data_IF_110773171945
#
_entry.id   IF_110773171945
#
_cell.length_a   1.000
_cell.length_b   1.000
_cell.length_c   1.000
_cell.angle_alpha   90.00
_cell.angle_beta   90.00
_cell.angle_gamma   90.00
#
_symmetry.space_group_name_H-M   'P 1'
#
loop_
_entity.id
_entity.type
_entity.pdbx_description
1 polymer ?
#
# COMPACT_ATOMS: atom_id res chain seq x y z
N UNK A 1 -4.96 -7.87 -1.10
CA UNK A 1 -3.43 -7.23 -2.49
C UNK A 1 -3.83 -8.85 -3.77
N UNK A 2 -2.59 -9.60 -2.91
CA UNK A 2 -2.54 -10.59 -3.67
C UNK A 2 -2.98 -10.97 -5.04
N UNK A 3 -4.55 -11.14 -4.89
CA UNK A 3 -5.05 -11.88 -5.83
C UNK A 3 -5.67 -10.99 -6.90
N UNK A 4 -5.79 -9.45 -6.45
CA UNK A 4 -5.91 -8.33 -7.69
C UNK A 4 -4.56 -8.47 -8.24
N UNK A 5 -2.99 -8.47 -7.61
CA UNK A 5 -2.45 -8.11 -8.54
C UNK A 5 -1.77 -8.98 -9.68
N UNK A 6 -2.03 -10.72 -9.53
CA UNK A 6 -2.35 -11.44 -9.77
C UNK A 6 -3.24 -10.98 -10.82
N UNK A 7 -4.35 -11.18 -10.74
CA UNK A 7 -5.60 -10.76 -11.57
C UNK A 7 -5.30 -9.58 -12.96
N UNK A 8 -4.37 -8.60 -12.42
CA UNK A 8 -4.02 -7.30 -13.20
C UNK A 8 -2.26 -8.00 -14.16
N UNK A 9 -1.77 -8.86 -13.67
CA UNK A 9 -0.63 -8.99 -14.58
C UNK A 9 -1.24 -10.04 -15.49
N UNK A 10 -1.72 -11.05 -15.03
CA UNK A 10 -2.79 -12.07 -16.40
C UNK A 10 -3.07 -11.07 -17.61
N UNK A 11 -3.79 -9.90 -17.15
CA UNK A 11 -4.78 -9.26 -18.21
C UNK A 11 -3.05 -8.01 -19.27
N UNK A 12 -1.86 -8.38 -18.69
CA UNK A 12 -0.94 -7.66 -19.69
C UNK A 12 -0.48 -6.28 -18.79
N UNK A 13 -1.42 -5.81 -17.69
CA UNK A 13 -1.13 -4.77 -17.14
C UNK A 13 0.15 -4.96 -15.96
N UNK A 14 1.03 -3.72 -16.02
CA UNK A 14 2.05 -3.48 -15.05
C UNK A 14 1.86 -2.80 -13.97
N UNK A 15 1.91 -3.62 -12.83
CA UNK A 15 1.18 -3.69 -10.96
C UNK A 15 2.12 -3.60 -10.11
N UNK A 16 2.44 -2.06 -9.87
CA UNK A 16 2.95 -1.65 -8.29
C UNK A 16 1.68 -2.42 -7.20
N UNK A 17 2.50 -3.29 -6.11
CA UNK A 17 1.90 -3.77 -5.13
C UNK A 17 2.81 -3.37 -3.91
N UNK A 18 2.28 -2.74 -3.40
CA UNK A 18 3.30 -1.86 -2.00
C UNK A 18 2.41 -2.03 -0.78
N UNK A 19 3.19 -2.17 0.70
CA UNK A 19 2.88 -1.88 1.94
C UNK A 19 3.90 -0.92 2.56
N UNK A 20 3.63 -0.60 3.74
CA UNK A 20 4.45 0.04 4.26
C UNK A 20 5.23 -0.59 5.09
N UNK A 21 5.57 -1.81 5.66
CA UNK A 21 6.03 -2.68 6.40
C UNK A 21 6.94 -3.53 5.31
N UNK A 22 8.40 -3.40 5.68
CA UNK A 22 9.59 -4.21 4.72
C UNK A 22 9.52 -5.74 5.42
N UNK A 23 8.68 -6.03 6.27
CA UNK A 23 8.76 -7.64 6.29
C UNK A 23 7.79 -7.92 5.62
N UNK A 24 6.66 -7.23 5.69
CA UNK A 24 5.22 -7.58 4.88
C UNK A 24 5.76 -7.57 3.64
N UNK A 25 6.34 -6.38 3.11
CA UNK A 25 6.79 -6.84 1.83
C UNK A 25 7.16 -8.01 1.25
N UNK A 26 8.40 -8.48 1.90
CA UNK A 26 9.15 -9.47 1.39
C UNK A 26 8.41 -10.69 1.50
N UNK A 27 7.61 -10.73 2.49
CA UNK A 27 6.76 -12.07 2.54
C UNK A 27 5.73 -12.40 1.96
N UNK A 28 5.38 -10.87 1.19
CA UNK A 28 4.34 -10.73 0.42
C UNK A 28 5.25 -11.14 -1.22
N UNK A 29 6.17 -10.83 -1.47
CA UNK A 29 7.59 -11.58 -2.22
C UNK A 29 7.43 -12.42 -3.07
N UNK A 30 8.01 -13.17 -1.59
CA UNK A 30 7.92 -14.51 -1.41
C UNK A 30 7.06 -15.59 -1.92
N UNK A 31 5.69 -15.27 -1.84
CA UNK A 31 4.83 -16.07 -2.50
C UNK A 31 3.55 -15.39 -3.32
N UNK A 32 4.29 -14.29 -3.93
CA UNK A 32 4.19 -14.05 -5.00
C UNK A 32 4.73 -14.54 -6.47
N UNK A 33 6.28 -14.71 -5.89
CA UNK A 33 7.20 -15.24 -7.22
C UNK A 33 7.34 -14.31 -8.22
N UNK A 34 8.35 -14.94 -9.05
CA UNK A 34 8.96 -13.77 -10.18
C UNK A 34 7.52 -13.92 -10.40
N UNK A 35 7.55 -12.21 -11.52
CA UNK A 35 6.67 -11.76 -12.83
C UNK A 35 7.18 -10.69 -12.86
N UNK A 36 7.64 -10.21 -13.96
CA UNK A 36 8.11 -8.94 -14.84
C UNK A 36 7.84 -8.21 -14.47
N UNK A 37 6.05 -8.15 -14.82
CA UNK A 37 5.03 -7.30 -15.06
C UNK A 37 4.63 -6.84 -13.28
N UNK A 38 5.21 -7.42 -12.29
CA UNK A 38 4.52 -7.28 -10.72
C UNK A 38 5.48 -6.36 -10.42
N UNK A 39 5.65 -5.38 -9.54
CA UNK A 39 6.70 -4.62 -8.41
C UNK A 39 6.12 -5.59 -7.14
N UNK A 40 6.54 -5.73 -6.47
CA UNK A 40 5.99 -5.81 -4.89
C UNK A 40 7.62 -5.46 -3.77
N UNK A 41 7.06 -4.44 -2.57
CA UNK A 41 8.17 -3.88 -2.47
C UNK A 41 7.23 -2.92 -1.38
N UNK A 42 8.09 -2.58 -0.38
CA UNK A 42 7.44 -1.28 0.73
C UNK A 42 7.36 -0.14 -0.23
N UNK A 43 7.02 1.02 0.43
CA UNK A 43 6.46 1.84 -0.02
C UNK A 43 8.51 2.67 -0.37
N UNK A 44 8.82 3.04 0.49
CA UNK A 44 9.93 3.75 0.71
C UNK A 44 11.28 3.11 -0.30
N UNK A 45 11.46 1.39 -0.50
CA UNK A 45 11.70 0.82 -1.40
C UNK A 45 11.92 0.89 -2.80
N UNK A 46 10.40 0.80 -2.99
CA UNK A 46 9.63 1.10 -4.34
C UNK A 46 9.86 2.21 -4.66
N UNK A 47 10.16 3.49 -3.85
CA UNK A 47 9.97 4.45 -4.20
C UNK A 47 11.41 5.13 -5.09
N UNK A 48 12.44 4.81 -3.79
CA UNK A 48 13.42 4.94 -4.25
C UNK A 48 14.34 3.68 -5.66
N UNK A 49 13.73 3.18 -6.19
CA UNK A 49 13.97 2.43 -6.84
C UNK A 49 12.92 3.05 -8.27
N UNK A 50 12.59 3.77 -8.16
CA UNK A 50 11.72 4.31 -9.31
C UNK A 50 12.72 5.30 -10.38
N UNK A 51 12.07 4.93 -11.64
CA UNK A 51 13.48 5.35 -12.95
C UNK A 51 13.48 7.20 -12.65
N UNK A 52 14.60 7.63 -12.27
CA UNK A 52 14.23 9.12 -12.27
C UNK A 52 14.44 9.25 -11.04
N UNK A 53 14.00 8.78 -10.36
CA UNK A 53 14.58 9.07 -8.65
C UNK A 53 16.22 9.04 -8.15
N UNK A 54 16.50 10.38 -8.04
CA UNK A 54 18.07 10.11 -7.60
C UNK A 54 18.37 9.30 -6.36
N UNK A 55 19.52 8.73 -6.17
CA UNK A 55 20.01 7.99 -5.11
C UNK A 55 19.79 8.57 -3.53
N UNK A 56 19.57 8.10 -2.96
CA UNK A 56 19.38 8.31 -1.77
C UNK A 56 20.49 7.43 -0.76
N UNK A 57 21.89 8.21 0.46
CA UNK A 57 22.42 7.44 1.19
C UNK A 57 21.93 7.04 2.39
N UNK A 58 21.07 6.09 2.69
CA UNK A 58 20.78 5.90 4.41
C UNK A 58 21.58 5.13 4.98
N UNK A 59 21.68 6.20 6.22
CA UNK A 59 22.31 5.56 7.01
C UNK A 59 22.10 4.66 8.26
N UNK A 60 23.09 3.49 8.16
CA UNK A 60 22.87 2.49 9.19
C UNK A 60 22.35 2.41 10.35
N UNK A 61 21.91 3.84 11.10
CA UNK A 61 21.63 3.79 12.12
C UNK A 61 20.09 5.07 11.80
N UNK A 62 19.53 5.16 10.53
CA UNK A 62 17.89 6.02 10.37
C UNK A 62 17.59 5.30 10.89
N UNK A 63 16.71 6.27 11.92
CA UNK A 63 15.66 5.95 12.78
C UNK A 63 14.37 6.30 11.96
N UNK A 64 13.32 6.30 12.43
CA UNK A 64 11.60 6.95 12.51
C UNK A 64 11.93 8.16 11.73
N UNK A 65 12.50 9.51 12.61
CA UNK A 65 12.62 10.64 12.44
C UNK A 65 13.31 10.81 11.12
N UNK A 66 14.14 10.13 11.01
CA UNK A 66 15.25 10.30 9.33
C UNK A 66 14.12 10.00 8.15
N UNK A 67 13.23 8.55 8.40
CA UNK A 67 12.61 8.40 7.25
C UNK A 67 11.41 9.46 7.35
N UNK A 68 10.82 9.81 8.51
CA UNK A 68 9.61 10.68 8.36
C UNK A 68 10.11 11.97 7.78
N UNK A 69 11.47 12.64 7.83
CA UNK A 69 12.02 14.24 7.18
C UNK A 69 12.72 13.87 6.37
N UNK A 70 14.66 13.12 6.40
CA UNK A 70 15.04 13.41 5.22
C UNK A 70 14.68 12.58 3.87
N UNK A 71 13.82 10.58 4.17
CA UNK A 71 13.98 10.19 3.04
C UNK A 71 12.20 10.92 2.54
N UNK A 72 11.40 11.01 3.81
CA UNK A 72 10.03 11.90 2.76
C UNK A 72 10.59 13.21 1.77
N UNK A 73 11.35 14.09 2.57
CA UNK A 73 11.90 15.28 2.11
C UNK A 73 12.58 14.69 0.46
N UNK A 74 13.37 14.01 0.30
CA UNK A 74 14.13 13.66 -0.72
C UNK A 74 13.31 13.39 -1.75
N UNK A 75 12.18 12.49 -1.37
CA UNK A 75 10.95 12.03 -2.50
C UNK A 75 10.26 12.75 -2.96
N UNK A 76 9.50 13.94 -2.29
CA UNK A 76 8.88 15.33 -2.22
C UNK A 76 9.62 16.36 -3.26
N UNK A 77 10.80 16.38 -3.05
CA UNK A 77 11.79 17.09 -3.82
C UNK A 77 11.58 16.58 -5.57
N UNK A 78 12.21 15.21 -5.51
CA UNK A 78 12.68 15.06 -6.79
C UNK A 78 11.22 13.74 -7.40
N UNK A 79 10.24 13.64 -6.64
CA UNK A 79 8.87 13.01 -7.90
C UNK A 79 8.67 13.18 -9.01
N UNK A 80 8.94 14.55 -9.16
CA UNK A 80 8.22 14.93 -10.54
C UNK A 80 9.86 14.67 -11.82
N UNK A 81 10.50 13.92 -10.88
CA UNK A 81 11.76 13.36 -12.09
C UNK A 81 10.79 12.34 -12.44
N UNK A 82 10.29 11.46 -11.56
CA UNK A 82 10.10 10.11 -12.07
C UNK A 82 9.42 9.80 -13.46
N UNK A 83 9.98 8.79 -13.80
CA UNK A 83 9.48 8.11 -15.16
C UNK A 83 8.53 7.23 -15.40
N UNK A 84 8.84 5.70 -14.11
CA UNK A 84 7.82 4.85 -14.12
C UNK A 84 6.53 5.29 -13.97
N UNK A 85 5.60 4.03 -14.58
CA UNK A 85 4.34 4.23 -14.85
C UNK A 85 3.37 2.76 -14.86
N UNK A 86 2.53 2.73 -13.66
CA UNK A 86 1.77 1.57 -13.81
C UNK A 86 0.75 1.72 -14.01
N UNK A 87 0.23 0.26 -14.65
CA UNK A 87 -1.70 -0.19 -15.35
C UNK A 87 -2.52 0.21 -13.78
N UNK A 88 -2.11 -0.73 -12.96
CA UNK A 88 -2.42 -0.86 -11.53
C UNK A 88 -1.65 -0.78 -10.57
N UNK A 89 -2.31 -0.06 -9.49
CA UNK A 89 -1.74 0.20 -8.06
C UNK A 89 -2.55 -0.56 -7.38
N UNK A 90 -1.22 -1.48 -6.14
CA UNK A 90 -2.25 -1.97 -5.40
C UNK A 90 -1.54 -1.63 -3.78
N UNK A 91 -2.01 -0.60 -2.84
CA UNK A 91 -1.52 -0.69 -1.64
C UNK A 91 -2.23 -1.75 -0.79
N UNK A 92 -1.48 -2.07 0.02
CA UNK A 92 -1.49 -2.90 1.33
C UNK A 92 -1.70 -2.81 2.66
N UNK A 93 -2.18 -2.71 3.72
CA UNK A 93 -2.78 -2.08 4.97
C UNK A 93 -1.99 -0.58 4.66
N UNK A 94 -3.23 0.41 3.63
CA UNK A 94 -3.09 1.52 3.59
C UNK A 94 -3.34 2.55 4.74
N UNK A 95 -4.05 2.43 5.72
CA UNK A 95 -4.12 3.40 6.77
C UNK A 95 -3.13 3.34 7.58
N UNK A 96 -1.50 2.78 7.26
CA UNK A 96 -0.09 2.89 7.75
C UNK A 96 0.65 4.02 6.76
N UNK A 97 -0.21 4.45 5.79
CA UNK A 97 0.15 5.53 4.61
C UNK A 97 -0.49 6.91 5.06
N UNK A 98 0.36 8.22 4.26
CA UNK A 98 -0.11 9.32 4.55
C UNK A 98 -0.89 9.89 3.33
N UNK A 99 -2.08 10.75 3.40
CA UNK A 99 -2.00 11.43 2.10
C UNK A 99 -1.42 11.58 1.05
N UNK A 100 -0.32 12.31 1.60
CA UNK A 100 0.15 12.91 0.72
C UNK A 100 1.33 11.63 -0.19
N UNK A 101 1.75 10.27 0.20
CA UNK A 101 2.25 9.22 -0.49
C UNK A 101 1.11 8.74 -0.99
N UNK A 102 -0.04 8.89 -0.86
CA UNK A 102 -1.21 8.00 -1.86
C UNK A 102 -1.35 9.20 -2.60
N UNK A 103 -1.55 10.13 -2.53
CA UNK A 103 -1.55 10.83 -4.01
C UNK A 103 0.02 10.95 -4.60
N UNK A 104 1.20 10.84 -4.26
CA UNK A 104 2.07 10.65 -4.93
C UNK A 104 2.63 9.43 -5.42
N UNK A 105 1.66 8.10 -5.58
CA UNK A 105 1.31 6.81 -6.14
C UNK A 105 0.55 7.22 -7.15
N UNK A 106 -0.68 7.95 -6.83
CA UNK A 106 -1.50 7.91 -8.04
C UNK A 106 -1.01 8.83 -9.11
N UNK A 107 -0.24 9.55 -8.97
CA UNK A 107 0.68 10.46 -9.98
C UNK A 107 1.59 9.07 -10.83
N UNK A 108 1.92 8.37 -10.39
CA UNK A 108 2.34 6.84 -10.95
C UNK A 108 1.88 6.05 -12.13
N UNK A 109 0.47 5.96 -11.97
CA UNK A 109 -0.47 5.52 -12.59
C UNK A 109 -0.62 6.07 -13.98
N UNK A 110 -0.81 5.09 -14.94
CA UNK A 110 -0.04 5.61 -16.31
C UNK A 110 -1.76 6.15 -17.06
N UNK A 111 -1.68 7.13 -17.51
CA UNK A 111 -2.64 8.17 -18.35
C UNK A 111 -2.83 7.28 -19.35
N UNK A 112 -2.46 6.65 -19.57
CA UNK A 112 -3.05 5.84 -21.23
C UNK A 112 -3.31 4.22 -21.02
N UNK A 113 -3.21 4.18 -19.69
CA UNK A 113 -3.71 2.96 -19.21
C UNK A 113 -5.29 2.60 -18.45
N UNK A 114 -5.83 1.74 -17.97
CA UNK A 114 -6.48 1.37 -17.14
C UNK A 114 -6.59 2.19 -15.86
N UNK A 115 -5.34 2.80 -15.37
CA UNK A 115 -5.35 3.56 -14.10
C UNK A 115 -6.13 2.59 -13.26
N UNK A 116 -6.02 2.28 -12.43
CA UNK A 116 -6.60 1.05 -11.50
C UNK A 116 -5.58 1.44 -10.02
N UNK A 117 -6.43 1.95 -8.89
CA UNK A 117 -5.79 1.55 -7.95
C UNK A 117 -6.88 1.05 -6.91
N UNK A 118 -6.54 0.87 -5.93
CA UNK A 118 -6.69 -0.80 -4.54
C UNK A 118 -6.40 -0.21 -3.76
N UNK A 119 -7.05 0.27 -2.55
CA UNK A 119 -6.28 0.19 -1.48
C UNK A 119 -7.16 -0.93 -0.53
N UNK A 120 -6.37 -1.41 0.24
CA UNK A 120 -6.78 -2.38 1.28
C UNK A 120 -6.73 -2.19 2.20
N UNK A 121 -7.25 -1.46 3.68
CA UNK A 121 -7.28 -1.12 4.70
C UNK A 121 -8.63 -1.59 6.22
N UNK A 122 -7.54 -1.53 7.10
CA UNK A 122 -8.09 -1.51 8.03
C UNK A 122 -8.16 -0.28 9.30
N UNK A 123 -9.08 0.55 9.05
CA UNK A 123 -8.48 1.58 10.42
C UNK A 123 -8.56 1.33 11.83
N UNK A 124 -9.48 0.34 12.31
CA UNK A 124 -9.07 -0.21 13.63
C UNK A 124 -7.78 -0.69 14.15
N UNK A 125 -7.00 -1.17 12.71
CA UNK A 125 -5.51 -1.80 13.24
C UNK A 125 -4.66 -0.46 12.80
N UNK A 126 -4.48 0.49 12.94
CA UNK A 126 -3.53 1.69 12.21
C UNK A 126 -2.73 1.84 13.45
N UNK A 127 -1.54 1.80 13.53
CA UNK A 127 -0.24 2.17 14.65
C UNK A 127 0.18 3.72 14.39
N UNK A 128 0.04 4.08 12.80
CA UNK A 128 0.67 5.54 12.81
C UNK A 128 -0.25 6.18 12.77
N UNK A 129 -0.55 7.09 13.45
CA UNK A 129 -1.26 8.50 12.92
C UNK A 129 -0.86 8.93 11.57
N UNK A 130 -0.71 9.13 11.00
CA UNK A 130 -0.44 9.89 9.29
C UNK A 130 -1.62 10.65 8.73
N UNK A 131 -2.64 10.56 9.84
CA UNK A 131 -3.64 11.53 8.97
C UNK A 131 -4.86 10.48 7.85
N UNK A 132 -4.62 8.97 7.60
CA UNK A 132 -5.20 8.28 6.54
C UNK A 132 -6.53 8.28 6.50
N UNK A 133 -7.35 8.47 5.43
CA UNK A 133 -8.52 8.69 5.76
C UNK A 133 -9.22 7.80 4.27
N UNK A 134 -10.28 7.04 4.24
CA UNK A 134 -10.52 6.12 3.04
C UNK A 134 -11.35 7.76 1.77
N UNK A 135 -10.94 7.50 0.64
CA UNK A 135 -11.61 8.59 0.06
C UNK A 135 -13.10 7.95 -0.35
N UNK A 136 -13.36 9.07 -0.40
CA UNK A 136 -15.00 9.24 -0.56
C UNK A 136 -15.04 8.85 -2.01
N UNK A 137 -16.89 8.27 -1.97
CA UNK A 137 -17.44 8.01 -2.65
C UNK A 137 -17.21 9.06 -4.41
N UNK A 138 -17.58 10.21 -4.21
CA UNK A 138 -17.32 11.36 -4.98
C UNK A 138 -16.23 11.61 -5.72
N UNK A 139 -15.24 11.22 -5.12
CA UNK A 139 -14.05 11.32 -5.53
C UNK A 139 -13.71 9.99 -6.68
N UNK A 140 -14.88 8.84 -7.36
CA UNK A 140 -14.75 8.18 -8.01
C UNK A 140 -14.67 6.55 -7.40
N UNK A 141 -14.31 6.87 -5.97
CA UNK A 141 -14.04 5.50 -5.55
C UNK A 141 -15.01 4.47 -5.16
N UNK A 142 -15.26 3.14 -5.45
CA UNK A 142 -16.19 2.23 -5.10
C UNK A 142 -15.35 1.74 -3.60
N UNK A 143 -16.59 1.23 -2.36
CA UNK A 143 -15.92 1.14 -1.31
C UNK A 143 -16.63 -0.20 -1.18
N UNK A 144 -15.77 -1.26 -0.67
CA UNK A 144 -16.05 -2.52 -0.85
C UNK A 144 -15.90 -2.85 0.79
N UNK A 145 -16.23 -3.43 1.87
CA UNK A 145 -16.35 -3.80 2.88
C UNK A 145 -16.48 -5.55 3.41
N UNK A 146 -15.08 -5.43 4.03
CA UNK A 146 -15.07 -7.58 3.60
C UNK A 146 -15.37 -7.70 5.89
N UNK A 147 -16.83 -8.27 5.61
CA UNK A 147 -17.52 -8.18 6.67
C UNK A 147 -17.43 -9.52 7.73
N UNK A 148 -16.89 -10.22 6.61
CA UNK A 148 -16.81 -11.75 7.23
C UNK A 148 -15.32 -11.91 7.80
N UNK A 149 -14.96 -12.90 9.35
CA UNK A 149 -13.58 -12.59 9.61
C UNK A 149 -13.83 -14.07 9.41
N UNK A 150 -12.68 -14.21 8.46
CA UNK A 150 -12.12 -15.65 7.41
C UNK A 150 -10.89 -16.39 8.17
N UNK A 151 -10.09 -15.19 8.98
CA UNK A 151 -8.73 -15.17 9.38
C UNK A 151 -8.70 -16.03 11.05
N UNK A 152 -9.64 -15.34 11.63
CA UNK A 152 -9.62 -16.24 13.40
C UNK A 152 -10.48 -17.42 13.29
N UNK A 153 -10.17 -18.15 14.47
CA UNK A 153 -11.17 -19.06 15.33
C UNK A 153 -11.96 -18.18 15.77
N UNK A 154 -13.16 -18.49 15.81
CA UNK A 154 -14.69 -18.12 16.42
C UNK A 154 -14.75 -17.82 17.61
N UNK A 155 -13.89 -18.33 18.20
CA UNK A 155 -13.84 -18.39 19.84
C UNK A 155 -12.66 -16.91 20.02
N UNK A 156 -11.54 -16.57 18.96
CA UNK A 156 -10.91 -15.72 19.13
C UNK A 156 -11.41 -14.16 18.84
N UNK A 157 -12.50 -14.10 17.95
CA UNK A 157 -13.24 -13.34 17.05
C UNK A 157 -14.25 -12.85 18.07
N UNK A 158 -14.81 -13.42 19.41
CA UNK A 158 -15.75 -13.12 19.84
C UNK A 158 -15.16 -12.91 21.10
N UNK A 159 -13.83 -13.08 21.35
CA UNK A 159 -12.88 -12.57 22.56
C UNK A 159 -12.76 -11.49 22.59
N UNK A 160 -12.41 -11.11 21.21
CA UNK A 160 -11.83 -9.46 20.92
C UNK A 160 -13.11 -8.41 20.58
N UNK A 161 -13.75 -9.27 20.29
CA UNK A 161 -15.43 -8.38 19.97
C UNK A 161 -16.04 -8.20 21.73
N UNK A 162 -15.80 -8.39 22.60
CA UNK A 162 -15.80 -8.39 23.96
C UNK A 162 -15.21 -7.00 24.52
N UNK A 163 -13.35 -7.35 23.88
CA UNK A 163 -12.68 -6.49 24.66
C UNK A 163 -12.58 -4.60 23.93
N UNK A 164 -13.46 -4.67 22.48
CA UNK A 164 -13.30 -4.03 21.90
C UNK A 164 -14.64 -2.92 21.74
N UNK A 165 -15.75 -3.60 21.93
CA UNK A 165 -16.96 -3.32 22.04
C UNK A 165 -17.27 -2.84 20.59
N UNK A 166 -17.33 -4.12 19.75
CA UNK A 166 -18.59 -3.77 18.32
C UNK A 166 -19.67 -4.87 18.66
N UNK A 167 -20.16 -4.75 17.37
CA UNK A 167 -21.32 -6.13 16.76
C UNK A 167 -20.16 -6.95 16.32
N UNK A 168 -20.94 -8.61 16.45
CA UNK A 168 -20.17 -9.41 16.49
C UNK A 168 -20.02 -9.63 15.19
N UNK A 169 -18.26 -9.57 14.13
CA UNK A 169 -18.46 -10.27 12.73
C UNK A 169 -19.01 -11.08 12.89
N UNK A 170 -20.05 -11.45 11.99
CA UNK A 170 -20.74 -12.78 11.16
C UNK A 170 -19.39 -13.47 10.55
N UNK A 171 -19.79 -15.03 11.33
CA UNK A 171 -18.85 -16.16 11.00
C UNK A 171 -19.20 -16.56 9.66
#
# INVERSE_FOLDING_TARGET
AMAWARRASLRGERVLLTCYNDPLAAAVWERFGDNDLVTVDSYFDAAFQLEGMPELEIPAEADGTWWDTVAVGHLQRHWGKVTDRFDTIIVDEAQDFSPSWIAQLQQLLNPDGPRRMLMVADESQAIYTRGFTLPLADDGWVRCELVNNCRNAHQIASLLHQFLGGPPAPV
#
